data_IF_435916149915
#
_entry.id   IF_435916149915
#
_cell.length_a   1.000
_cell.length_b   1.000
_cell.length_c   1.000
_cell.angle_alpha   90.00
_cell.angle_beta   90.00
_cell.angle_gamma   90.00
#
_symmetry.space_group_name_H-M   'P 1'
#
loop_
_entity.id
_entity.type
_entity.pdbx_description
1 polymer ?
#
# COMPACT_ATOMS: atom_id res chain seq x y z
N UNK A 1 62.07 12.69 12.35
CA UNK A 1 61.28 11.73 13.51
C UNK A 1 60.92 10.19 13.13
N UNK A 2 61.96 9.06 13.62
CA UNK A 2 62.18 8.00 13.06
C UNK A 2 61.74 7.13 14.13
N UNK A 3 61.28 5.91 14.50
CA UNK A 3 61.67 4.56 15.11
C UNK A 3 61.28 4.96 16.78
N UNK A 4 60.64 4.15 17.69
CA UNK A 4 60.56 2.43 17.78
C UNK A 4 59.84 2.24 18.92
N UNK A 5 59.37 1.00 18.95
CA UNK A 5 59.29 0.25 20.17
C UNK A 5 58.63 0.15 21.10
N UNK A 6 58.44 -1.06 21.69
CA UNK A 6 57.49 -1.32 22.93
C UNK A 6 58.38 -2.01 24.06
N UNK A 7 57.89 -2.04 25.42
CA UNK A 7 58.06 -3.07 26.09
C UNK A 7 56.97 -3.80 27.05
N UNK A 8 56.35 -4.78 26.64
CA UNK A 8 56.41 -6.15 27.59
C UNK A 8 55.26 -5.41 29.23
N UNK A 9 54.50 -6.46 29.51
CA UNK A 9 54.03 -8.17 29.53
C UNK A 9 54.03 -8.73 31.29
N UNK A 10 53.37 -9.69 31.43
CA UNK A 10 53.37 -10.63 32.50
C UNK A 10 52.05 -10.20 33.34
N UNK A 11 51.22 -11.43 33.94
CA UNK A 11 51.14 -12.49 33.17
C UNK A 11 49.82 -13.18 34.72
N UNK A 12 48.86 -14.16 34.51
CA UNK A 12 49.20 -15.58 34.09
C UNK A 12 47.94 -16.07 34.27
N UNK A 13 46.96 -16.95 33.62
CA UNK A 13 47.37 -18.27 33.54
C UNK A 13 46.05 -19.05 34.48
N UNK A 14 45.55 -19.75 34.54
CA UNK A 14 44.79 -21.16 33.88
C UNK A 14 44.38 -21.82 34.28
N UNK A 15 42.56 -22.48 34.09
CA UNK A 15 42.75 -24.39 33.27
C UNK A 15 41.43 -24.37 33.72
N UNK A 16 40.40 -24.79 32.62
CA UNK A 16 40.15 -25.90 31.77
C UNK A 16 39.43 -26.84 32.85
N UNK A 17 38.45 -27.81 32.07
CA UNK A 17 38.21 -28.65 31.49
C UNK A 17 36.95 -29.81 31.93
N UNK A 18 36.36 -29.88 30.67
CA UNK A 18 35.38 -30.78 30.15
C UNK A 18 35.22 -32.23 31.17
N UNK A 19 33.49 -32.69 31.16
CA UNK A 19 33.56 -34.12 30.88
C UNK A 19 31.82 -34.55 29.79
N UNK A 20 32.25 -35.92 29.00
CA UNK A 20 30.89 -36.10 28.15
C UNK A 20 30.70 -37.86 28.80
N UNK A 21 29.53 -37.97 28.57
CA UNK A 21 29.72 -39.59 28.68
C UNK A 21 28.14 -39.41 28.26
N UNK A 22 26.96 -40.02 27.08
CA UNK A 22 26.70 -41.34 26.70
C UNK A 22 25.60 -42.12 27.60
N UNK A 23 24.62 -42.52 27.17
CA UNK A 23 23.76 -43.26 25.96
C UNK A 23 23.64 -45.21 26.62
N UNK A 24 22.43 -46.17 25.95
CA UNK A 24 22.09 -46.66 26.06
C UNK A 24 21.15 -47.24 26.88
N UNK A 25 19.83 -47.98 26.87
CA UNK A 25 19.46 -49.22 26.28
C UNK A 25 17.74 -49.06 25.87
N UNK A 26 17.46 -49.51 24.87
CA UNK A 26 15.89 -50.19 24.69
C UNK A 26 15.84 -51.40 24.48
N UNK A 27 14.54 -52.02 24.57
CA UNK A 27 14.29 -53.24 24.52
C UNK A 27 12.93 -53.57 24.78
N UNK A 28 11.90 -54.24 24.57
CA UNK A 28 11.82 -55.10 24.05
C UNK A 28 10.21 -55.66 24.27
N UNK A 29 8.66 -55.99 23.32
CA UNK A 29 7.81 -56.79 23.31
C UNK A 29 7.37 -57.69 24.20
N UNK A 30 5.92 -57.50 24.05
CA UNK A 30 4.88 -57.71 24.55
C UNK A 30 4.67 -59.33 24.77
N UNK A 31 3.31 -60.09 25.22
CA UNK A 31 2.19 -60.70 24.71
C UNK A 31 1.04 -60.79 25.69
N UNK A 32 0.31 -60.56 25.59
CA UNK A 32 -0.71 -61.23 24.79
C UNK A 32 -2.40 -61.54 25.70
N UNK A 33 -3.51 -61.51 25.18
CA UNK A 33 -4.92 -62.05 25.61
C UNK A 33 -5.34 -62.24 26.82
N UNK A 34 -6.45 -61.49 26.77
CA UNK A 34 -7.58 -62.61 27.17
C UNK A 34 -9.15 -61.84 27.57
N UNK A 35 -10.02 -62.40 26.54
CA UNK A 35 -11.37 -62.18 26.39
C UNK A 35 -11.94 -62.72 27.99
N UNK A 36 -13.45 -62.15 28.80
CA UNK A 36 -14.37 -62.58 28.64
C UNK A 36 -14.97 -61.36 28.74
N UNK A 37 -16.87 -61.51 28.24
CA UNK A 37 -17.80 -62.05 28.50
C UNK A 37 -19.08 -61.09 28.00
N UNK A 38 -20.00 -61.64 26.72
CA UNK A 38 -20.80 -61.10 26.85
C UNK A 38 -22.23 -60.30 28.02
N UNK A 39 -22.61 -59.85 28.06
CA UNK A 39 -24.57 -59.43 28.19
C UNK A 39 -24.81 -58.77 29.01
N UNK A 40 -25.63 -57.61 28.81
CA UNK A 40 -26.52 -56.95 28.84
C UNK A 40 -26.97 -55.76 28.05
N UNK A 41 -28.28 -55.63 27.65
CA UNK A 41 -28.48 -54.98 26.92
C UNK A 41 -28.92 -53.23 27.53
N UNK A 42 -28.98 -51.60 26.73
CA UNK A 42 -29.07 -50.76 27.27
C UNK A 42 -28.84 -49.40 26.54
N UNK A 43 -29.68 -48.84 25.88
CA UNK A 43 -29.94 -48.12 25.00
C UNK A 43 -29.54 -46.93 26.08
N UNK A 44 -28.37 -45.78 25.10
CA UNK A 44 -29.00 -44.68 25.75
C UNK A 44 -27.74 -43.73 24.96
N UNK A 45 -27.73 -43.23 23.91
CA UNK A 45 -26.85 -42.40 23.39
C UNK A 45 -27.08 -40.80 23.21
N UNK A 46 -26.39 -40.17 23.83
CA UNK A 46 -26.64 -38.80 24.13
C UNK A 46 -25.39 -38.12 25.04
N UNK A 47 -24.37 -38.63 23.80
CA UNK A 47 -22.82 -37.48 24.41
C UNK A 47 -22.05 -37.23 23.12
N UNK A 48 -22.72 -35.87 22.10
CA UNK A 48 -21.88 -34.92 21.16
C UNK A 48 -22.24 -33.75 21.75
N UNK A 49 -21.34 -33.11 22.61
CA UNK A 49 -21.25 -31.87 23.09
C UNK A 49 -20.32 -31.08 21.63
N UNK A 50 -21.14 -30.48 20.72
CA UNK A 50 -20.39 -30.02 19.59
C UNK A 50 -19.44 -28.72 20.13
N UNK A 51 -18.63 -28.59 20.10
CA UNK A 51 -17.57 -27.12 19.90
C UNK A 51 -18.77 -26.14 19.67
N UNK A 52 -18.81 -25.18 19.92
CA UNK A 52 -20.34 -24.14 19.49
C UNK A 52 -19.23 -23.12 19.12
N UNK A 53 -18.55 -23.01 18.49
CA UNK A 53 -18.01 -21.30 18.04
C UNK A 53 -19.13 -20.45 18.29
N UNK A 54 -19.46 -19.15 18.66
CA UNK A 54 -19.98 -18.36 18.67
C UNK A 54 -19.97 -17.15 17.38
N UNK A 55 -20.94 -17.17 16.87
CA UNK A 55 -20.86 -16.45 15.54
C UNK A 55 -20.20 -14.95 15.81
N UNK A 56 -19.51 -14.60 14.45
CA UNK A 56 -18.49 -13.70 14.76
C UNK A 56 -19.35 -11.93 15.04
N UNK A 57 -20.46 -11.92 14.58
CA UNK A 57 -21.34 -10.75 15.62
C UNK A 57 -21.61 -10.56 16.26
N UNK A 58 -21.26 -11.98 17.44
CA UNK A 58 -21.59 -11.62 18.86
C UNK A 58 -20.27 -11.69 19.78
N UNK A 59 -19.76 -11.67 19.23
CA UNK A 59 -17.91 -11.62 19.71
C UNK A 59 -17.31 -10.79 19.54
N UNK A 60 -17.74 -9.95 18.04
CA UNK A 60 -17.68 -8.56 18.16
C UNK A 60 -18.44 -7.23 18.71
N UNK A 61 -19.74 -7.93 18.86
CA UNK A 61 -20.42 -6.71 20.35
C UNK A 61 -19.63 -7.22 21.27
N UNK A 62 -19.19 -8.48 22.03
CA UNK A 62 -18.62 -8.78 23.37
C UNK A 62 -17.36 -7.71 23.47
N UNK A 63 -16.52 -7.78 22.19
CA UNK A 63 -15.30 -6.93 22.08
C UNK A 63 -15.74 -5.57 22.15
N UNK A 64 -16.58 -4.52 21.16
CA UNK A 64 -16.80 -3.21 21.72
C UNK A 64 -17.63 -3.33 22.73
N UNK A 65 -18.00 -4.24 23.70
CA UNK A 65 -18.56 -4.08 25.02
C UNK A 65 -17.08 -3.96 26.02
N UNK A 66 -16.23 -4.77 25.63
CA UNK A 66 -15.02 -5.00 26.72
C UNK A 66 -14.30 -3.67 26.48
N UNK A 67 -14.02 -2.95 24.88
CA UNK A 67 -13.57 -1.65 24.69
C UNK A 67 -14.17 -0.74 25.46
N UNK A 68 -15.50 -0.79 25.62
CA UNK A 68 -16.26 0.16 26.17
C UNK A 68 -15.49 0.08 27.62
N UNK A 69 -15.57 -0.79 27.90
CA UNK A 69 -15.31 -0.94 29.85
C UNK A 69 -14.28 -0.75 29.93
N UNK A 70 -12.94 -0.74 29.26
CA UNK A 70 -11.62 -0.62 29.26
C UNK A 70 -11.33 0.75 29.13
N UNK A 71 -12.20 1.71 28.71
CA UNK A 71 -11.99 3.48 28.00
C UNK A 71 -11.28 3.53 27.22
N UNK A 72 -10.97 2.45 26.22
CA UNK A 72 -10.00 2.58 25.58
C UNK A 72 -11.14 3.02 23.63
N UNK A 73 -12.13 2.88 23.96
CA UNK A 73 -12.41 3.63 22.82
C UNK A 73 -12.62 5.19 22.92
N UNK A 74 -12.53 6.00 22.10
CA UNK A 74 -12.87 7.10 21.72
C UNK A 74 -14.24 7.25 22.03
N UNK A 75 -14.42 8.06 23.13
CA UNK A 75 -15.83 8.32 22.69
C UNK A 75 -16.18 9.36 22.08
N UNK A 76 -17.43 8.78 21.50
CA UNK A 76 -18.01 9.54 20.50
C UNK A 76 -18.45 10.93 21.00
N UNK A 77 -17.37 11.71 21.12
CA UNK A 77 -17.35 13.45 21.26
C UNK A 77 -17.19 13.06 19.74
N UNK A 78 -18.59 14.21 19.53
CA UNK A 78 -18.32 14.68 17.78
C UNK A 78 -17.12 15.16 18.15
N UNK A 79 -16.32 14.88 16.99
CA UNK A 79 -14.89 15.34 16.92
C UNK A 79 -15.30 16.99 16.33
N UNK A 80 -15.35 18.38 16.59
CA UNK A 80 -15.85 19.36 16.03
C UNK A 80 -14.80 19.16 14.68
N UNK A 81 -15.94 18.90 13.73
CA UNK A 81 -15.12 18.86 12.38
C UNK A 81 -14.56 20.43 11.95
N UNK A 82 -13.35 21.09 12.25
CA UNK A 82 -12.42 22.44 12.27
C UNK A 82 -12.68 21.91 10.75
N UNK A 83 -13.32 21.63 9.64
CA UNK A 83 -13.24 21.51 8.17
C UNK A 83 -12.68 22.39 7.49
N UNK A 84 -11.45 22.34 7.24
CA UNK A 84 -10.69 23.64 6.20
C UNK A 84 -12.09 24.08 5.25
N UNK A 85 -12.63 24.67 5.68
CA UNK A 85 -13.76 25.80 5.12
C UNK A 85 -14.65 25.12 3.59
N UNK A 86 -15.77 24.96 3.48
CA UNK A 86 -17.01 25.15 2.22
C UNK A 86 -16.13 26.70 2.00
N UNK A 87 -16.32 26.67 0.34
CA UNK A 87 -17.23 25.90 -0.85
C UNK A 87 -16.20 25.43 -1.73
N UNK A 88 -15.05 24.95 -1.47
CA UNK A 88 -14.16 24.53 -2.44
C UNK A 88 -14.30 23.23 -3.70
N UNK A 89 -15.11 22.50 -2.72
CA UNK A 89 -15.16 20.97 -3.73
C UNK A 89 -16.40 20.98 -4.92
N UNK A 90 -17.69 22.15 -4.32
CA UNK A 90 -18.45 21.94 -5.50
C UNK A 90 -17.86 23.10 -6.72
N UNK A 91 -17.53 24.17 -6.22
CA UNK A 91 -16.90 25.55 -7.02
C UNK A 91 -15.95 24.62 -7.98
N UNK A 92 -14.67 24.09 -7.19
CA UNK A 92 -13.74 23.54 -8.16
C UNK A 92 -14.69 22.34 -8.80
N UNK A 93 -15.20 21.32 -8.26
CA UNK A 93 -16.38 20.61 -9.16
C UNK A 93 -17.16 21.05 -10.64
N UNK A 94 -17.52 22.82 -10.28
CA UNK A 94 -18.58 23.35 -11.58
C UNK A 94 -17.50 24.10 -11.83
N UNK A 95 -16.28 24.70 -11.44
CA UNK A 95 -15.51 25.68 -12.60
C UNK A 95 -14.13 24.71 -13.34
N UNK A 96 -13.21 24.13 -12.54
CA UNK A 96 -12.17 22.86 -13.01
C UNK A 96 -12.22 21.57 -13.63
N UNK A 97 -14.09 21.07 -13.26
CA UNK A 97 -14.04 19.55 -13.94
C UNK A 97 -14.52 19.66 -15.59
N UNK A 98 -14.18 20.93 -15.82
CA UNK A 98 -14.57 21.16 -17.57
C UNK A 98 -13.29 20.88 -18.39
N UNK A 99 -12.80 20.08 -19.09
CA UNK A 99 -11.20 20.05 -19.72
C UNK A 99 -11.24 21.04 -20.47
N UNK A 100 -9.86 22.06 -20.16
CA UNK A 100 -9.54 23.14 -20.99
C UNK A 100 -8.91 22.96 -22.68
N UNK A 101 -9.87 22.73 -24.01
CA UNK A 101 -9.27 22.81 -24.54
C UNK A 101 -7.62 22.63 -25.23
N UNK A 102 -7.24 23.56 -24.34
CA UNK A 102 -5.79 23.79 -24.76
C UNK A 102 -4.91 23.36 -23.63
N UNK A 103 -5.15 22.13 -23.17
CA UNK A 103 -4.43 21.68 -21.88
C UNK A 103 -3.16 20.79 -22.71
N UNK A 104 -1.67 21.18 -22.42
CA UNK A 104 -0.74 20.76 -22.66
C UNK A 104 -0.53 19.40 -22.73
N UNK A 105 -0.33 18.82 -23.51
CA UNK A 105 -0.34 17.15 -23.97
C UNK A 105 1.10 17.08 -24.22
N UNK A 106 2.02 18.09 -24.00
CA UNK A 106 3.99 17.91 -24.51
C UNK A 106 4.04 17.16 -23.19
N UNK A 107 3.55 17.75 -21.54
CA UNK A 107 4.17 16.86 -20.63
C UNK A 107 3.84 15.29 -20.23
N UNK A 108 2.46 15.31 -21.04
CA UNK A 108 2.40 13.69 -21.06
C UNK A 108 2.98 13.03 -22.61
N UNK A 109 3.51 13.38 -23.27
CA UNK A 109 3.67 12.83 -24.76
C UNK A 109 5.54 12.88 -24.01
N UNK A 110 5.96 13.44 -23.28
CA UNK A 110 7.67 13.70 -22.86
C UNK A 110 7.74 12.52 -21.44
N UNK A 111 6.75 12.38 -21.13
CA UNK A 111 6.41 11.50 -19.98
C UNK A 111 6.96 9.69 -20.88
N UNK A 112 6.08 9.76 -22.00
CA UNK A 112 5.62 8.54 -22.94
C UNK A 112 7.52 8.27 -23.08
N UNK A 113 7.58 9.66 -23.81
CA UNK A 113 9.52 9.77 -24.49
C UNK A 113 10.56 9.06 -23.22
N UNK A 114 10.14 9.27 -22.36
CA UNK A 114 11.17 9.43 -21.40
C UNK A 114 11.38 7.60 -20.88
N UNK A 115 9.77 7.19 -20.82
CA UNK A 115 9.60 5.84 -20.07
C UNK A 115 9.90 4.65 -21.24
N UNK A 116 9.97 5.01 -22.47
CA UNK A 116 9.68 4.52 -23.62
C UNK A 116 11.95 4.34 -24.17
N UNK A 117 12.46 5.64 -23.81
CA UNK A 117 13.68 5.95 -23.93
C UNK A 117 14.39 5.07 -22.77
N UNK A 118 14.04 5.02 -21.35
CA UNK A 118 14.42 4.28 -20.58
C UNK A 118 14.29 2.90 -20.84
N UNK A 119 13.42 2.43 -21.47
CA UNK A 119 13.72 0.91 -22.29
C UNK A 119 14.58 0.39 -22.79
N UNK A 120 14.26 1.21 -23.91
CA UNK A 120 15.63 1.11 -24.80
C UNK A 120 17.05 1.54 -24.78
N UNK A 121 17.07 2.55 -23.57
CA UNK A 121 18.18 3.06 -23.31
C UNK A 121 18.91 1.63 -22.44
N UNK A 122 18.03 0.81 -21.47
CA UNK A 122 18.54 -0.21 -20.88
C UNK A 122 18.84 -1.55 -21.89
N UNK A 123 18.02 -1.66 -23.29
CA UNK A 123 18.48 -2.47 -23.66
C UNK A 123 19.63 -2.29 -24.78
N UNK A 124 20.00 -1.24 -25.37
CA UNK A 124 21.13 -0.50 -25.69
C UNK A 124 22.20 -0.95 -24.92
N UNK A 125 22.30 -0.60 -24.13
CA UNK A 125 23.06 -0.48 -22.49
C UNK A 125 23.38 -1.87 -22.39
N UNK A 126 22.64 -2.77 -22.25
CA UNK A 126 22.51 -4.60 -22.33
C UNK A 126 23.27 -5.24 -23.17
N UNK A 127 23.41 -4.35 -24.29
CA UNK A 127 23.92 -5.55 -25.56
C UNK A 127 25.12 -4.38 -25.97
N UNK A 128 25.19 -3.44 -26.00
CA UNK A 128 26.23 -2.55 -27.36
C UNK A 128 27.62 -2.44 -25.52
N UNK A 129 28.73 -3.10 -26.37
CA UNK A 129 30.29 -2.19 -26.31
C UNK A 129 30.49 -0.97 -26.90
N UNK A 130 30.95 -0.58 -25.37
CA UNK A 130 31.37 -0.72 -24.18
C UNK A 130 30.48 -0.88 -22.71
N UNK A 131 29.67 -0.29 -23.22
CA UNK A 131 28.03 0.04 -22.12
C UNK A 131 27.40 -1.28 -21.07
N UNK A 132 27.56 -2.01 -22.21
CA UNK A 132 27.55 -3.19 -21.09
C UNK A 132 28.49 -3.80 -19.92
N UNK A 133 29.43 -3.62 -19.63
CA UNK A 133 30.36 -3.72 -18.86
C UNK A 133 30.00 -2.81 -17.49
N UNK A 134 29.57 -1.95 -18.27
CA UNK A 134 28.93 -0.77 -16.92
C UNK A 134 27.28 -1.14 -16.72
N UNK A 135 26.80 -1.71 -17.28
CA UNK A 135 25.15 -1.95 -17.51
C UNK A 135 24.94 -3.32 -16.52
N UNK A 136 25.55 -4.29 -16.50
CA UNK A 136 25.70 -5.74 -16.48
C UNK A 136 26.01 -5.95 -14.82
N UNK A 137 27.13 -5.08 -14.30
CA UNK A 137 27.14 -4.56 -12.43
C UNK A 137 26.10 -4.33 -12.24
N UNK A 138 25.81 -2.80 -12.85
CA UNK A 138 24.45 -2.42 -12.45
C UNK A 138 23.53 -3.29 -11.80
N UNK A 139 22.80 -3.76 -12.56
CA UNK A 139 21.78 -4.35 -13.10
C UNK A 139 22.32 -6.00 -12.01
N UNK A 140 23.24 -6.15 -11.46
CA UNK A 140 23.25 -7.31 -10.63
C UNK A 140 23.20 -6.49 -9.36
N UNK A 141 24.19 -5.31 -9.06
CA UNK A 141 23.94 -4.70 -8.03
C UNK A 141 22.80 -3.90 -7.52
N UNK A 142 21.42 -3.63 -8.28
CA UNK A 142 20.28 -3.22 -8.24
C UNK A 142 19.44 -3.78 -7.87
N UNK A 143 19.59 -5.57 -8.08
CA UNK A 143 18.30 -6.61 -8.29
C UNK A 143 18.86 -7.22 -6.66
N UNK A 144 20.17 -6.69 -5.58
CA UNK A 144 20.60 -6.83 -4.59
C UNK A 144 20.06 -5.62 -3.39
N UNK A 145 20.35 -4.73 -3.78
CA UNK A 145 20.12 -3.74 -3.20
C UNK A 145 18.45 -3.44 -2.98
N UNK A 146 18.31 -3.18 -1.77
CA UNK A 146 17.16 -3.05 -0.57
C UNK A 146 16.94 -1.49 -0.17
N UNK A 147 17.85 -0.23 -1.25
CA UNK A 147 17.05 1.10 -0.70
C UNK A 147 15.76 1.43 -1.05
N UNK A 148 14.73 0.55 -1.91
CA UNK A 148 13.46 0.91 -1.88
C UNK A 148 12.65 0.48 -1.19
N UNK A 149 13.27 -0.69 -0.08
CA UNK A 149 12.11 -0.88 1.44
C UNK A 149 12.42 -0.15 2.27
N UNK A 150 14.30 0.60 2.54
CA UNK A 150 15.14 0.96 3.45
C UNK A 150 15.13 2.47 3.57
N UNK A 151 15.19 3.01 2.30
CA UNK A 151 15.86 4.48 2.09
C UNK A 151 14.82 5.08 1.51
N UNK A 152 14.26 5.14 0.57
CA UNK A 152 14.00 6.54 -0.93
C UNK A 152 15.14 6.83 -1.15
N UNK A 153 14.96 7.07 -2.37
CA UNK A 153 16.37 8.74 -2.32
C UNK A 153 15.86 10.06 -2.72
N UNK A 154 14.60 10.56 -1.69
CA UNK A 154 14.38 11.33 -2.07
C UNK A 154 15.02 12.81 -2.64
N UNK A 155 14.46 12.82 -3.89
CA UNK A 155 15.48 13.94 -4.15
C UNK A 155 14.18 15.61 -4.07
N UNK A 156 14.84 16.37 -2.80
CA UNK A 156 13.34 17.34 -3.65
C UNK A 156 13.05 18.60 -4.28
N UNK A 157 13.96 18.57 -5.10
CA UNK A 157 14.30 19.54 -6.24
C UNK A 157 13.16 18.83 -7.05
N UNK A 158 13.77 17.38 -7.19
CA UNK A 158 12.83 16.80 -8.63
C UNK A 158 11.12 16.58 -7.65
N UNK A 159 10.78 16.42 -7.17
CA UNK A 159 9.65 16.54 -6.98
C UNK A 159 9.19 17.39 -6.67
N UNK A 160 9.51 18.57 -6.55
CA UNK A 160 8.74 19.81 -6.30
C UNK A 160 8.65 20.39 -8.20
N UNK A 161 9.69 19.83 -8.72
CA UNK A 161 9.91 20.22 -10.65
C UNK A 161 8.48 20.76 -11.22
N UNK A 162 8.35 22.06 -11.98
CA UNK A 162 7.24 22.43 -12.24
C UNK A 162 6.68 21.61 -13.56
N UNK A 163 7.95 20.26 -13.72
CA UNK A 163 6.97 19.79 -14.61
C UNK A 163 5.90 18.71 -14.42
N UNK A 164 6.04 18.28 -12.85
CA UNK A 164 4.62 17.35 -12.73
C UNK A 164 3.30 18.33 -12.75
N UNK A 165 3.40 20.01 -12.51
CA UNK A 165 2.40 20.21 -12.67
C UNK A 165 1.96 20.81 -13.65
N UNK A 166 2.10 20.67 -14.58
CA UNK A 166 2.05 20.37 -16.16
C UNK A 166 1.44 19.37 -16.69
N UNK A 167 1.58 17.81 -15.83
CA UNK A 167 1.54 16.74 -15.93
C UNK A 167 -0.10 16.84 -15.01
N UNK A 168 0.02 16.82 -13.67
CA UNK A 168 -1.27 17.43 -13.48
C UNK A 168 -2.63 18.35 -13.96
N UNK A 169 -1.85 20.03 -14.10
CA UNK A 169 -3.09 20.55 -14.90
C UNK A 169 -3.70 19.89 -17.13
N UNK A 170 -2.99 18.94 -17.25
CA UNK A 170 -3.67 18.03 -17.59
C UNK A 170 -4.50 16.90 -17.85
N UNK A 171 -5.09 16.61 -16.19
CA UNK A 171 -5.90 15.72 -15.84
C UNK A 171 -6.87 16.49 -14.63
N UNK A 172 -6.74 18.35 -14.86
CA UNK A 172 -7.11 18.59 -13.37
C UNK A 172 -7.15 18.19 -12.13
N UNK A 173 -5.77 17.68 -11.55
CA UNK A 173 -5.54 17.21 -10.71
C UNK A 173 -5.85 18.29 -9.35
N UNK A 174 -6.89 17.55 -8.51
CA UNK A 174 -7.02 18.59 -7.31
C UNK A 174 -6.92 17.75 -6.27
N UNK A 175 -6.24 17.93 -5.02
CA UNK A 175 -5.82 17.67 -3.80
C UNK A 175 -7.31 17.86 -2.74
N UNK A 176 -7.85 17.44 -2.10
CA UNK A 176 -8.26 18.31 -0.98
C UNK A 176 -8.49 17.66 0.04
N UNK A 177 -8.58 17.81 1.32
CA UNK A 177 -8.54 17.57 2.85
C UNK A 177 -9.20 18.39 3.52
N UNK A 178 -9.96 16.93 4.21
CA UNK A 178 -11.28 17.44 5.04
C UNK A 178 -10.36 18.19 6.31
N UNK A 179 -9.39 17.74 6.79
CA UNK A 179 -8.45 18.45 8.11
C UNK A 179 -7.04 18.39 8.29
N UNK A 180 -6.72 19.01 8.92
CA UNK A 180 -5.14 18.98 8.73
C UNK A 180 -4.41 17.69 9.48
N UNK A 181 -3.47 17.52 9.09
CA UNK A 181 -2.43 16.14 9.44
C UNK A 181 -1.79 16.81 10.93
N UNK A 182 -1.63 16.37 12.05
CA UNK A 182 -0.67 16.63 13.48
C UNK A 182 0.60 16.27 12.80
N UNK A 183 1.49 16.82 12.51
CA UNK A 183 3.35 16.10 12.57
C UNK A 183 3.71 16.06 13.28
N UNK A 184 2.93 16.01 14.36
CA UNK A 184 3.64 14.90 15.61
C UNK A 184 3.35 13.36 15.66
N UNK A 185 2.05 13.14 14.54
CA UNK A 185 1.50 11.65 14.59
C UNK A 185 2.40 11.05 13.52
N UNK A 186 2.33 9.67 13.15
CA UNK A 186 2.28 8.98 12.29
C UNK A 186 1.00 8.47 11.52
N UNK A 187 1.12 8.11 10.14
CA UNK A 187 -0.17 7.68 9.19
C UNK A 187 0.46 7.27 8.09
N UNK A 188 -0.86 5.82 8.08
CA UNK A 188 -1.09 5.11 6.40
C UNK A 188 -2.24 5.53 6.08
N UNK A 189 -1.73 5.96 4.75
CA UNK A 189 -2.80 6.47 3.69
C UNK A 189 -3.50 5.29 3.25
N UNK A 190 -4.73 4.81 2.86
CA UNK A 190 -5.19 3.91 2.32
C UNK A 190 -5.51 4.58 1.00
N UNK A 191 -5.09 4.59 -0.53
CA UNK A 191 -5.88 4.87 -1.72
C UNK A 191 -6.52 4.19 -2.57
N UNK A 192 -7.55 5.14 -2.87
CA UNK A 192 -8.64 4.32 -3.52
C UNK A 192 -9.61 5.38 -4.35
N UNK A 193 -9.87 4.40 -5.60
CA UNK A 193 -9.61 3.16 -6.53
C UNK A 193 -8.29 3.58 -6.91
N UNK A 194 -7.20 2.11 -7.37
CA UNK A 194 -6.17 2.15 -8.06
C UNK A 194 -6.10 2.88 -9.30
N UNK A 195 -7.22 2.71 -10.26
CA UNK A 195 -7.31 2.77 -11.94
C UNK A 195 -6.30 1.87 -12.23
N UNK A 196 -6.01 2.32 -13.41
CA UNK A 196 -5.13 1.59 -14.40
C UNK A 196 -3.83 1.47 -13.58
N UNK A 197 -3.37 2.45 -13.27
CA UNK A 197 -1.92 3.24 -13.12
C UNK A 197 -1.60 4.02 -11.50
N UNK A 198 -2.90 4.70 -10.90
CA UNK A 198 -2.58 5.25 -9.73
C UNK A 198 -2.30 6.81 -10.09
N UNK A 199 -2.17 7.44 -11.05
CA UNK A 199 -1.81 9.26 -11.41
C UNK A 199 -2.32 9.75 -10.80
N UNK A 200 -3.57 9.48 -9.64
CA UNK A 200 -3.65 10.80 -8.79
C UNK A 200 -3.01 10.25 -7.55
N UNK A 201 -2.46 9.14 -7.32
CA UNK A 201 -1.69 9.06 -6.54
C UNK A 201 -0.46 9.76 -6.41
N UNK A 202 -0.18 9.13 -7.43
CA UNK A 202 1.50 9.50 -7.76
C UNK A 202 1.60 11.19 -8.16
N UNK A 203 0.50 11.98 -8.33
CA UNK A 203 0.66 13.69 -8.69
C UNK A 203 0.80 13.75 -6.99
N UNK A 204 -0.30 13.64 -6.33
CA UNK A 204 -0.63 14.10 -5.29
C UNK A 204 0.33 13.70 -3.99
N UNK A 205 0.89 12.60 -4.13
CA UNK A 205 1.32 11.93 -2.79
C UNK A 205 2.94 11.63 -3.48
N UNK A 206 3.14 11.09 -4.99
CA UNK A 206 4.87 10.90 -5.23
C UNK A 206 5.14 12.23 -5.51
N UNK A 207 4.45 13.36 -5.55
CA UNK A 207 5.01 14.55 -6.34
C UNK A 207 4.99 15.50 -5.43
N UNK A 208 4.64 17.14 -5.72
CA UNK A 208 4.34 18.47 -5.13
C UNK A 208 3.33 18.98 -6.29
N UNK A 209 2.99 18.29 -7.32
CA UNK A 209 2.18 18.48 -8.36
C UNK A 209 0.94 19.71 -7.60
N UNK A 210 0.14 19.16 -7.00
CA UNK A 210 -1.15 19.61 -6.19
C UNK A 210 -0.74 20.07 -4.80
N UNK A 211 0.37 20.77 -4.29
CA UNK A 211 0.72 21.48 -3.40
C UNK A 211 0.26 20.51 -2.05
N UNK A 212 1.15 19.34 -1.84
CA UNK A 212 0.98 18.63 -0.89
C UNK A 212 1.36 19.00 0.71
N UNK A 213 2.79 19.46 0.00
CA UNK A 213 3.52 19.97 1.31
C UNK A 213 3.43 21.13 1.82
N UNK A 214 2.35 21.93 0.97
CA UNK A 214 1.69 22.96 1.47
C UNK A 214 0.74 22.90 2.39
N UNK A 215 -0.07 21.75 1.88
CA UNK A 215 -1.36 21.13 2.73
C UNK A 215 -1.08 20.33 3.94
N UNK A 216 0.32 19.57 4.06
CA UNK A 216 0.31 18.83 5.16
C UNK A 216 1.72 19.31 5.85
N UNK A 217 2.16 20.58 6.27
CA UNK A 217 3.45 21.27 6.29
C UNK A 217 4.05 20.24 7.57
N UNK A 218 5.24 19.56 7.16
CA UNK A 218 6.20 18.34 8.14
C UNK A 218 5.48 17.25 8.24
N UNK A 219 4.43 16.88 7.00
CA UNK A 219 4.40 15.26 6.83
C UNK A 219 5.35 14.81 5.78
N UNK A 220 6.22 13.79 6.43
CA UNK A 220 7.27 13.38 5.09
C UNK A 220 6.35 11.93 4.79
N UNK A 221 5.61 12.52 3.53
CA UNK A 221 5.17 10.87 2.89
C UNK A 221 5.83 10.46 1.83
N UNK A 222 5.70 8.66 1.78
CA UNK A 222 6.51 8.23 0.84
C UNK A 222 5.28 7.39 0.46
N UNK A 223 4.39 7.74 -0.72
CA UNK A 223 3.81 6.54 -1.57
C UNK A 223 5.00 5.33 -2.10
N UNK A 224 3.97 4.38 -2.03
CA UNK A 224 4.48 2.73 -1.83
C UNK A 224 3.85 2.02 -3.26
N UNK A 225 4.52 1.43 -3.87
CA UNK A 225 4.35 0.71 -5.16
C UNK A 225 5.08 -0.90 -5.43
N UNK A 226 4.51 -1.42 -6.46
CA UNK A 226 4.89 -2.79 -6.57
C UNK A 226 6.55 -3.20 -6.81
N UNK A 227 7.12 -4.09 -5.89
CA UNK A 227 8.73 -4.09 -5.92
C UNK A 227 9.05 -4.38 -7.31
N UNK A 228 8.76 -5.53 -8.40
CA UNK A 228 9.15 -5.26 -9.71
C UNK A 228 9.40 -3.71 -10.26
N UNK A 229 8.64 -2.65 -10.11
CA UNK A 229 9.29 -1.45 -10.34
C UNK A 229 10.37 -1.03 -10.08
N UNK A 230 10.83 -1.77 -9.01
CA UNK A 230 12.15 -1.51 -8.29
C UNK A 230 13.43 -2.61 -9.24
N UNK A 231 12.87 -3.16 -9.92
CA UNK A 231 13.75 -4.36 -10.62
C UNK A 231 13.92 -4.07 -11.79
N UNK A 232 13.78 -3.05 -12.40
CA UNK A 232 13.69 -2.35 -13.63
C UNK A 232 14.93 -0.94 -13.66
N UNK A 233 15.75 -1.11 -14.56
CA UNK A 233 17.19 0.03 -14.02
C UNK A 233 16.61 1.15 -14.59
N UNK A 234 17.25 2.05 -14.23
CA UNK A 234 16.80 3.47 -14.55
C UNK A 234 15.20 3.69 -13.99
N UNK A 235 14.81 3.48 -14.50
CA UNK A 235 12.97 3.06 -14.06
C UNK A 235 13.12 3.41 -12.19
N UNK A 236 13.72 1.89 -11.57
CA UNK A 236 13.96 1.94 -10.38
C UNK A 236 14.62 3.33 -9.86
N UNK A 237 15.50 4.27 -10.33
CA UNK A 237 16.24 5.36 -9.92
C UNK A 237 15.47 6.83 -9.84
N UNK A 238 14.36 7.07 -11.55
CA UNK A 238 13.65 7.40 -11.20
C UNK A 238 12.66 7.82 -9.91
N UNK A 239 11.95 6.30 -9.58
CA UNK A 239 11.09 6.52 -8.86
C UNK A 239 11.86 6.20 -7.21
N UNK A 240 13.33 5.98 -6.91
CA UNK A 240 13.75 6.21 -5.89
C UNK A 240 14.01 7.64 -5.65
N UNK A 241 14.48 8.54 -6.88
CA UNK A 241 14.39 10.25 -6.94
C UNK A 241 12.75 11.25 -6.24
N UNK A 242 12.00 10.55 -7.02
CA UNK A 242 10.96 10.42 -6.22
C UNK A 242 10.41 10.52 -5.23
N UNK A 243 11.57 9.46 -4.28
CA UNK A 243 10.92 9.29 -2.50
C UNK A 243 9.77 7.66 -2.61
N UNK A 244 9.77 7.40 -4.19
CA UNK A 244 8.70 6.11 -4.01
C UNK A 244 9.04 5.02 -3.30
N UNK A 245 9.05 4.06 -2.53
CA UNK A 245 9.49 3.62 -1.93
C UNK A 245 8.19 1.78 -2.38
N UNK A 246 9.14 0.68 -1.75
CA UNK A 246 8.08 -0.65 -1.99
C UNK A 246 7.07 -1.01 -1.22
N UNK A 247 5.96 -1.44 -1.41
CA UNK A 247 5.10 -1.84 -1.44
C UNK A 247 4.94 -2.71 -0.01
N UNK A 248 5.95 -3.45 0.24
CA UNK A 248 6.32 -4.46 1.18
C UNK A 248 6.04 -3.90 2.84
N UNK A 249 5.19 -5.07 3.97
CA UNK A 249 5.41 -4.94 4.98
C UNK A 249 6.37 -4.49 5.77
N UNK A 250 7.93 -4.88 5.40
CA UNK A 250 9.12 -4.45 6.02
C UNK A 250 8.80 -2.99 5.23
N UNK A 251 8.77 -2.62 4.44
CA UNK A 251 8.90 -1.07 3.72
C UNK A 251 7.57 -0.03 4.98
N UNK A 252 6.45 -0.46 4.57
CA UNK A 252 5.53 0.24 5.76
C UNK A 252 6.21 -0.03 6.85
N UNK A 253 6.54 -0.95 7.56
CA UNK A 253 7.04 -0.66 8.90
C UNK A 253 8.28 -0.20 9.33
N UNK A 254 9.35 -0.12 8.10
CA UNK A 254 10.61 0.88 8.62
C UNK A 254 10.40 2.33 8.13
N UNK A 255 9.22 2.25 7.41
CA UNK A 255 9.23 4.07 7.03
C UNK A 255 8.08 4.81 8.03
N UNK A 256 7.05 3.68 8.33
CA UNK A 256 6.30 4.82 9.59
C UNK A 256 6.68 4.67 10.88
N UNK A 257 7.14 3.59 11.07
CA UNK A 257 8.27 2.92 12.35
C UNK A 257 9.52 3.76 12.32
N UNK A 258 9.85 4.49 11.93
CA UNK A 258 11.31 5.32 11.89
C UNK A 258 11.23 6.10 12.73
N UNK A 259 11.88 5.25 13.98
CA UNK A 259 11.58 5.95 15.16
C UNK A 259 12.61 6.87 15.32
N UNK A 260 13.20 7.82 14.82
CA UNK A 260 14.82 8.81 14.45
C UNK A 260 14.06 9.81 15.23
N UNK A 261 13.42 9.79 16.00
CA UNK A 261 12.85 11.12 16.65
C UNK A 261 12.10 12.03 15.44
N UNK A 262 11.90 11.60 14.58
CA UNK A 262 11.25 12.57 13.51
C UNK A 262 9.44 12.26 13.39
N UNK A 263 8.72 12.88 14.17
CA UNK A 263 7.54 12.80 13.58
C UNK A 263 6.83 13.32 12.25
N UNK A 264 5.81 12.78 11.73
CA UNK A 264 5.33 13.38 10.42
C UNK A 264 5.36 12.31 9.14
N UNK A 265 5.87 11.13 10.23
CA UNK A 265 6.32 10.12 9.03
C UNK A 265 4.62 9.35 8.40
N UNK A 266 4.48 9.45 7.30
CA UNK A 266 3.98 8.90 6.38
C UNK A 266 3.57 7.82 5.28
N UNK A 267 3.13 7.14 5.18
CA UNK A 267 3.29 5.98 3.74
C UNK A 267 1.72 6.00 2.83
N UNK A 268 1.93 6.19 1.63
CA UNK A 268 0.60 5.99 0.88
C UNK A 268 0.29 4.82 0.26
N UNK A 269 -0.47 3.97 0.43
CA UNK A 269 -0.33 2.67 -0.06
C UNK A 269 -2.14 2.71 -0.88
N UNK A 270 -1.82 2.57 -2.23
CA UNK A 270 -3.06 2.22 -3.06
C UNK A 270 -3.29 0.54 -2.96
N UNK A 271 -4.26 0.35 -1.98
CA UNK A 271 -4.76 -1.01 -1.53
C UNK A 271 -5.12 -2.03 -2.17
N UNK A 272 -6.05 -1.37 -3.33
CA UNK A 272 -6.51 -2.10 -4.46
C UNK A 272 -5.28 -2.75 -5.10
N UNK A 273 -4.61 -2.67 -5.35
CA UNK A 273 -3.48 -2.64 -6.43
C UNK A 273 -3.75 -3.66 -7.73
N UNK A 274 -3.27 -4.35 -8.32
CA UNK A 274 -3.29 -5.01 -9.52
C UNK A 274 -4.60 -5.57 -9.94
N UNK A 275 -5.41 -6.05 -8.63
CA UNK A 275 -6.57 -6.36 -9.49
C UNK A 275 -7.54 -5.49 -9.54
N UNK A 276 -7.51 -4.21 -8.53
CA UNK A 276 -8.20 -2.92 -9.43
C UNK A 276 -8.13 -2.61 -10.33
N UNK A 277 -6.69 -2.03 -11.31
CA UNK A 277 -6.71 -2.03 -12.43
C UNK A 277 -7.10 -2.27 -13.53
N UNK A 278 -6.92 -4.20 -13.37
CA UNK A 278 -7.93 -4.84 -14.20
C UNK A 278 -8.99 -5.12 -14.89
N UNK A 279 -9.48 -4.31 -13.72
CA UNK A 279 -11.10 -4.21 -13.60
C UNK A 279 -11.54 -2.18 -14.16
N UNK A 280 -10.89 -1.73 -13.72
CA UNK A 280 -10.48 -0.27 -13.93
C UNK A 280 -11.71 0.33 -15.06
N UNK A 281 -12.72 1.19 -15.13
CA UNK A 281 -13.60 0.70 -16.08
C UNK A 281 -14.22 2.12 -15.80
N UNK A 282 -14.59 3.45 -16.33
CA UNK A 282 -14.82 4.52 -16.75
C UNK A 282 -16.02 4.91 -15.78
N UNK A 283 -17.15 5.50 -15.25
CA UNK A 283 -17.65 5.40 -14.01
C UNK A 283 -18.24 4.68 -13.57
N UNK A 284 -17.49 2.85 -12.91
CA UNK A 284 -17.76 2.24 -11.98
C UNK A 284 -16.69 2.97 -11.35
N UNK A 285 -17.06 2.40 -9.75
CA UNK A 285 -16.24 2.40 -8.59
C UNK A 285 -16.26 1.33 -7.90
N UNK A 286 -15.03 0.40 -8.18
CA UNK A 286 -15.79 -0.99 -7.89
C UNK A 286 -13.78 -1.33 -6.95
N UNK A 287 -14.00 -1.41 -5.48
CA UNK A 287 -13.23 -1.82 -4.73
C UNK A 287 -12.72 -3.12 -4.27
N UNK A 288 -11.41 -3.37 -4.64
CA UNK A 288 -11.08 -4.72 -3.56
C UNK A 288 -10.13 -4.53 -2.38
N UNK A 289 -11.27 -3.84 -1.79
CA UNK A 289 -11.10 -3.67 0.08
C UNK A 289 -11.31 -4.15 0.47
N UNK A 290 -12.50 -5.21 0.76
CA UNK A 290 -13.02 -6.18 2.21
C UNK A 290 -12.36 -6.96 2.49
N UNK A 291 -11.09 -8.03 1.62
CA UNK A 291 -10.47 -8.72 1.91
C UNK A 291 -9.04 -8.45 2.30
N UNK A 292 -8.69 -7.14 1.95
CA UNK A 292 -7.20 -6.09 1.81
C UNK A 292 -7.37 -5.50 3.65
N UNK A 293 -7.52 -6.35 4.79
CA UNK A 293 -6.98 -5.87 5.73
C UNK A 293 -5.62 -5.44 6.27
N UNK A 294 -4.78 -5.71 5.69
CA UNK A 294 -3.21 -5.85 5.40
C UNK A 294 -2.68 -4.74 6.28
N UNK A 295 -3.09 -3.38 5.26
CA UNK A 295 -2.78 -2.49 5.35
C UNK A 295 -3.29 -1.40 7.26
N UNK A 296 -4.22 -2.45 7.58
CA UNK A 296 -4.98 -2.14 8.75
C UNK A 296 -4.10 -2.71 10.17
N UNK A 297 -3.38 -3.88 9.89
CA UNK A 297 -2.52 -4.55 10.82
C UNK A 297 -1.36 -3.88 11.08
N UNK A 298 -0.50 -3.46 9.56
CA UNK A 298 0.36 -2.49 9.80
C UNK A 298 0.16 -1.19 10.69
N UNK A 299 -0.65 -0.89 10.27
CA UNK A 299 -1.24 0.38 11.16
C UNK A 299 -1.11 0.26 12.85
N UNK A 300 -2.07 -0.86 13.20
CA UNK A 300 -2.09 -1.06 14.54
C UNK A 300 -0.26 -1.75 14.99
N UNK A 301 0.04 -2.24 14.61
CA UNK A 301 1.42 -2.71 14.98
C UNK A 301 2.81 -1.61 15.00
N UNK A 302 2.14 -0.82 14.13
CA UNK A 302 3.43 0.59 14.24
C UNK A 302 2.81 1.57 14.90
N UNK A 303 0.95 1.58 14.96
CA UNK A 303 0.39 2.62 16.39
C UNK A 303 0.41 4.07 15.42
N UNK A 304 0.61 3.52 13.80
CA UNK A 304 0.15 4.96 12.59
C UNK A 304 -1.45 4.81 12.55
N UNK A 305 -1.67 5.98 12.47
CA UNK A 305 -3.44 6.48 12.22
C UNK A 305 -3.60 6.26 10.84
N UNK A 306 -4.47 5.59 10.47
CA UNK A 306 -5.40 5.14 8.98
C UNK A 306 -6.08 6.66 8.53
N UNK A 307 -5.61 6.72 7.10
CA UNK A 307 -6.30 7.89 6.66
C UNK A 307 -6.56 7.22 5.50
N UNK A 308 -8.56 7.64 4.82
CA UNK A 308 -8.86 7.08 3.98
C UNK A 308 -9.02 7.99 2.87
N UNK A 309 -8.50 7.88 2.08
CA UNK A 309 -8.17 8.64 0.47
C UNK A 309 -9.21 7.87 -0.33
N UNK A 310 -10.38 9.18 -1.11
CA UNK A 310 -10.53 8.70 -2.32
C UNK A 310 -10.51 9.30 -3.17
N UNK A 311 -10.27 8.94 -4.64
CA UNK A 311 -10.14 9.55 -5.91
C UNK A 311 -11.01 9.36 -7.03
N UNK A 312 -11.92 10.21 -6.96
CA UNK A 312 -12.80 10.41 -8.22
C UNK A 312 -12.20 10.69 -9.32
N UNK A 313 -12.60 9.95 -11.04
CA UNK A 313 -12.25 10.27 -11.80
C UNK A 313 -10.73 9.66 -12.47
N UNK A 314 -10.18 8.43 -11.35
CA UNK A 314 -9.10 7.43 -11.14
C UNK A 314 -9.26 6.48 -12.53
N UNK A 315 -10.98 6.02 -12.37
CA UNK A 315 -11.30 4.79 -13.36
C UNK A 315 -11.20 5.76 -14.54
N UNK A 316 -11.24 6.86 -14.69
CA UNK A 316 -12.21 7.43 -16.03
C UNK A 316 -10.86 7.85 -17.26
N UNK A 317 -9.98 7.75 -16.68
CA UNK A 317 -8.96 8.77 -17.68
C UNK A 317 -7.95 7.45 -18.65
N UNK A 318 -8.87 5.96 -18.47
CA UNK A 318 -8.53 4.83 -19.04
C UNK A 318 -9.49 4.38 -19.48
N UNK A 319 -9.77 3.75 -20.71
CA UNK A 319 -10.55 2.33 -20.94
C UNK A 319 -9.60 1.23 -20.48
N UNK A 320 -10.09 -0.16 -20.00
CA UNK A 320 -9.50 -1.69 -19.94
C UNK A 320 -10.02 -2.47 -20.98
N UNK A 321 -9.24 -2.82 -22.00
CA UNK A 321 -9.86 -3.95 -22.67
C UNK A 321 -9.42 -5.02 -22.18
N UNK A 322 -10.39 -5.50 -21.83
CA UNK A 322 -11.20 -7.56 -21.57
C UNK A 322 -10.38 -8.05 -22.52
N UNK A 323 -9.55 -9.11 -22.38
CA UNK A 323 -9.24 -9.99 -23.25
C UNK A 323 -10.17 -10.99 -23.47
N UNK A 324 -10.18 -11.32 -24.94
CA UNK A 324 -11.08 -12.36 -25.21
C UNK A 324 -10.89 -13.90 -24.40
N UNK A 325 -11.63 -14.64 -24.47
CA UNK A 325 -11.45 -16.14 -23.48
C UNK A 325 -10.83 -16.62 -23.90
N UNK A 326 -9.93 -17.50 -23.17
CA UNK A 326 -8.80 -18.10 -24.02
C UNK A 326 -7.68 -17.64 -25.02
N UNK A 327 -7.67 -16.34 -25.29
CA UNK A 327 -7.28 -15.54 -26.07
C UNK A 327 -5.19 -15.75 -25.63
N UNK A 328 -4.40 -15.38 -26.66
CA UNK A 328 -2.97 -15.36 -26.36
C UNK A 328 -2.56 -14.29 -24.88
N UNK A 329 -3.25 -12.70 -24.91
CA UNK A 329 -3.36 -12.19 -24.48
C UNK A 329 -3.96 -12.33 -22.47
N UNK A 330 -4.84 -12.85 -22.65
CA UNK A 330 -5.75 -13.67 -21.32
C UNK A 330 -4.48 -14.39 -20.85
N UNK A 331 -3.43 -15.19 -21.90
CA UNK A 331 -2.60 -16.61 -21.04
C UNK A 331 -1.57 -15.46 -20.52
N UNK A 332 -1.04 -14.75 -21.40
CA UNK A 332 0.00 -14.15 -20.94
C UNK A 332 -0.20 -13.35 -19.57
N UNK A 333 -1.53 -12.39 -19.65
CA UNK A 333 -2.16 -11.61 -18.48
C UNK A 333 -2.02 -12.81 -16.69
N UNK A 334 -2.95 -14.33 -17.05
CA UNK A 334 -3.11 -15.60 -16.09
C UNK A 334 -0.82 -15.47 -16.05
N UNK A 335 -0.11 -15.72 -17.05
CA UNK A 335 0.85 -15.97 -16.47
C UNK A 335 1.86 -15.46 -15.64
N UNK A 336 1.64 -13.74 -16.11
CA UNK A 336 2.29 -12.38 -15.52
C UNK A 336 2.00 -12.72 -14.06
N UNK A 337 0.65 -12.63 -13.87
CA UNK A 337 0.01 -12.66 -12.87
C UNK A 337 0.64 -13.42 -11.70
N UNK A 338 0.27 -14.86 -12.05
CA UNK A 338 1.15 -16.22 -11.49
C UNK A 338 2.57 -15.92 -11.08
N UNK A 339 3.68 -15.78 -11.93
CA UNK A 339 4.72 -15.83 -12.01
C UNK A 339 5.66 -14.49 -11.06
N UNK A 340 4.55 -13.23 -11.68
CA UNK A 340 5.23 -11.84 -10.89
C UNK A 340 4.18 -11.40 -10.14
N UNK A 341 3.13 -11.91 -10.10
CA UNK A 341 2.23 -11.11 -9.09
C UNK A 341 1.71 -9.93 -9.24
N UNK A 342 1.89 -9.55 -10.48
CA UNK A 342 1.29 -8.60 -11.30
C UNK A 342 0.58 -8.52 -12.58
N UNK A 343 -0.49 -7.78 -13.28
CA UNK A 343 -0.58 -7.84 -14.56
C UNK A 343 -0.14 -6.63 -15.00
N UNK A 344 -0.29 -6.61 -16.14
CA UNK A 344 -0.49 -5.34 -17.03
C UNK A 344 -1.56 -5.20 -17.73
N UNK A 345 -2.81 -3.98 -17.20
CA UNK A 345 -4.18 -3.85 -18.00
C UNK A 345 -4.17 -3.79 -19.68
N UNK A 346 -4.45 -3.73 -20.07
CA UNK A 346 -4.85 -3.67 -21.58
C UNK A 346 -5.50 -2.28 -22.10
N UNK A 347 -4.87 -1.03 -21.56
CA UNK A 347 -5.11 0.05 -21.25
C UNK A 347 -5.04 1.03 -22.82
N UNK A 348 -6.11 1.90 -22.89
CA UNK A 348 -6.18 2.86 -23.96
C UNK A 348 -6.87 3.81 -23.57
N UNK A 349 -6.75 5.40 -23.96
CA UNK A 349 -6.93 6.27 -23.81
C UNK A 349 -7.71 7.14 -25.32
N UNK A 350 -7.35 8.70 -25.15
CA UNK A 350 -7.49 9.10 -26.40
C UNK A 350 -6.91 9.03 -27.40
N UNK A 351 -5.46 8.41 -27.78
CA UNK A 351 -4.35 8.32 -28.30
C UNK A 351 -3.75 7.21 -28.18
N UNK A 352 -4.39 5.89 -28.76
CA UNK A 352 -2.97 4.98 -27.63
C UNK A 352 -3.00 4.79 -26.63
N UNK A 353 -2.30 4.64 -25.77
CA UNK A 353 -1.84 4.75 -24.56
C UNK A 353 -1.76 6.21 -23.50
N UNK A 354 -2.00 7.12 -24.54
CA UNK A 354 -2.10 8.24 -24.12
C UNK A 354 -3.75 8.85 -23.06
N UNK A 355 -3.83 8.50 -21.99
CA UNK A 355 -4.88 9.14 -21.20
C UNK A 355 -5.38 10.13 -21.44
N UNK A 356 -7.38 9.64 -21.11
CA UNK A 356 -7.84 10.66 -21.63
C UNK A 356 -7.92 11.73 -20.46
N UNK A 357 -8.26 13.00 -21.00
CA UNK A 357 -8.61 14.09 -20.39
C UNK A 357 -9.70 14.31 -18.91
N UNK A 358 -9.50 13.51 -18.61
CA UNK A 358 -10.71 13.59 -17.20
C UNK A 358 -10.20 13.99 -15.99
N UNK A 359 -11.13 14.77 -15.08
CA UNK A 359 -10.20 15.41 -14.21
C UNK A 359 -10.56 14.39 -12.82
N UNK A 360 -9.35 14.47 -11.93
CA UNK A 360 -9.09 13.77 -11.17
C UNK A 360 -9.32 14.56 -9.76
N UNK A 361 -10.64 14.12 -8.69
CA UNK A 361 -10.63 14.74 -7.46
C UNK A 361 -10.41 13.69 -6.03
N UNK A 362 -9.25 14.03 -5.45
CA UNK A 362 -8.56 13.36 -4.59
C UNK A 362 -8.78 14.11 -2.87
N UNK A 363 -9.63 13.13 -2.72
CA UNK A 363 -10.26 13.62 -1.03
C UNK A 363 -9.11 12.60 0.18
N UNK A 364 -8.45 13.27 1.14
CA UNK A 364 -7.79 12.74 2.21
C UNK A 364 -9.05 12.93 3.24
N UNK A 365 -9.40 12.17 4.17
CA UNK A 365 -10.23 12.08 4.77
C UNK A 365 -9.93 12.01 6.36
N UNK A 366 -10.76 12.45 7.31
CA UNK A 366 -10.04 11.86 9.13
C UNK A 366 -9.54 11.38 9.14
N UNK A 367 -8.39 11.31 9.67
CA UNK A 367 -7.96 10.18 10.47
C UNK A 367 -8.29 9.32 11.25
N UNK A 368 -8.73 8.10 11.35
CA UNK A 368 -9.01 7.16 12.60
C UNK A 368 -7.20 6.91 13.18
N UNK A 369 -8.18 7.29 14.21
CA UNK A 369 -6.74 7.08 15.86
C UNK A 369 -6.59 5.85 15.98
N UNK A 370 -5.95 4.82 15.64
CA UNK A 370 -5.41 3.49 15.89
C UNK A 370 -4.60 3.23 16.93
N UNK A 371 -4.79 2.63 18.09
CA UNK A 371 -4.30 1.98 19.61
C UNK A 371 -2.54 1.47 18.70
N UNK A 372 -1.83 1.66 19.20
CA UNK A 372 -0.79 1.02 19.00
C UNK A 372 -0.59 -0.87 19.76
N UNK A 373 -0.90 -1.67 19.16
CA UNK A 373 -0.79 -3.11 19.10
C UNK A 373 -0.10 -3.55 18.47
N UNK A 374 0.88 -4.69 19.27
CA UNK A 374 2.32 -4.96 18.35
C UNK A 374 2.01 -6.94 17.51
N UNK A 375 0.97 -7.08 18.80
CA UNK A 375 0.36 -8.04 18.35
C UNK A 375 -1.09 -8.35 18.20
N UNK A 376 -2.00 -7.34 17.07
CA UNK A 376 -3.07 -7.46 16.87
C UNK A 376 -4.01 -8.70 16.83
N UNK A 377 -5.04 -9.00 17.41
CA UNK A 377 -5.85 -10.00 16.76
C UNK A 377 -6.73 -9.73 15.75
N UNK A 378 -7.40 -11.22 14.95
CA UNK A 378 -8.04 -10.43 13.40
C UNK A 378 -9.33 -10.09 14.03
N UNK A 379 -9.92 -10.08 15.07
CA UNK A 379 -10.86 -8.91 15.48
C UNK A 379 -10.60 -7.89 15.86
N UNK A 380 -9.88 -7.79 16.21
CA UNK A 380 -9.23 -6.10 16.34
C UNK A 380 -8.91 -5.45 14.69
N UNK A 381 -7.96 -6.44 14.16
CA UNK A 381 -8.12 -5.76 12.90
C UNK A 381 -9.35 -5.65 11.85
N UNK A 382 -10.22 -6.38 12.26
CA UNK A 382 -11.29 -7.01 11.79
C UNK A 382 -12.17 -5.03 11.97
N UNK A 383 -11.96 -5.23 13.30
CA UNK A 383 -12.97 -3.89 13.46
C UNK A 383 -12.71 -2.40 13.10
N UNK A 384 -11.46 -2.26 13.32
CA UNK A 384 -10.36 -1.08 12.41
C UNK A 384 -10.88 -1.19 10.95
N UNK A 385 -10.59 -2.00 9.92
CA UNK A 385 -11.09 -2.19 9.09
C UNK A 385 -12.45 -1.75 8.39
N UNK A 386 -13.76 -2.31 9.64
CA UNK A 386 -14.90 -1.81 9.24
C UNK A 386 -15.16 -0.83 9.37
N UNK A 387 -15.00 -0.06 10.41
CA UNK A 387 -14.57 1.64 10.85
C UNK A 387 -13.93 2.77 9.35
N UNK A 388 -12.49 1.74 8.80
CA UNK A 388 -11.77 2.31 7.70
C UNK A 388 -12.72 2.43 6.55
N UNK A 389 -13.68 1.40 6.07
CA UNK A 389 -14.68 1.20 5.15
C UNK A 389 -15.41 2.01 5.60
N UNK A 390 -16.43 2.06 6.64
CA UNK A 390 -17.45 3.45 7.15
C UNK A 390 -16.64 5.07 6.53
N UNK A 391 -15.43 5.23 7.09
CA UNK A 391 -15.07 6.19 6.63
C UNK A 391 -14.99 6.38 5.27
N UNK A 392 -14.54 5.56 4.58
CA UNK A 392 -14.09 5.72 3.39
C UNK A 392 -15.61 6.12 2.39
N UNK A 393 -16.93 5.09 3.08
CA UNK A 393 -17.60 5.55 2.46
C UNK A 393 -18.67 6.93 2.55
N UNK A 394 -18.34 7.18 4.20
CA UNK A 394 -18.80 8.98 4.37
C UNK A 394 -18.47 9.67 3.08
N UNK A 395 -16.40 9.56 2.89
CA UNK A 395 -16.24 10.28 2.04
C UNK A 395 -16.81 10.57 0.25
N UNK A 396 -17.29 8.93 0.19
CA UNK A 396 -18.16 8.72 -1.04
C UNK A 396 -19.49 9.60 -0.84
N UNK A 397 -20.20 9.21 0.15
CA UNK A 397 -21.56 9.91 0.35
C UNK A 397 -21.28 11.33 0.38
N UNK A 398 -20.65 12.12 0.58
CA UNK A 398 -20.35 13.37 0.95
C UNK A 398 -19.83 13.97 -0.45
N UNK A 399 -19.54 13.40 -1.13
CA UNK A 399 -18.51 13.77 -2.27
C UNK A 399 -19.24 13.30 -3.74
N UNK A 400 -19.98 12.22 -3.61
CA UNK A 400 -20.39 11.50 -5.18
C UNK A 400 -21.36 12.48 -5.70
N UNK A 401 -21.88 13.75 -5.84
CA UNK A 401 -23.23 13.99 -6.07
C UNK A 401 -22.28 15.33 -6.60
N UNK A 402 -21.05 15.76 -6.25
CA UNK A 402 -20.11 17.24 -6.19
C UNK A 402 -19.36 17.15 -7.47
N UNK A 403 -18.37 15.66 -7.83
CA UNK A 403 -17.44 15.01 -8.11
C UNK A 403 -17.44 13.67 -9.00
N UNK A 404 -18.43 13.83 -8.56
CA UNK A 404 -18.72 12.20 -9.38
C UNK A 404 -19.76 12.02 -10.41
N UNK A 405 -19.28 12.80 -11.70
CA UNK A 405 -20.73 13.31 -12.32
C UNK A 405 -20.83 12.17 -13.66
N UNK A 406 -19.55 11.34 -13.99
CA UNK A 406 -19.63 10.40 -14.94
C UNK A 406 -20.14 9.38 -14.67
N UNK A 407 -20.08 8.80 -12.96
CA UNK A 407 -20.35 7.47 -12.72
C UNK A 407 -21.59 7.02 -12.98
N UNK A 408 -21.38 5.50 -13.31
CA UNK A 408 -22.61 4.75 -13.81
C UNK A 408 -23.56 4.17 -12.93
N UNK A 409 -22.90 3.40 -11.87
CA UNK A 409 -23.39 3.10 -10.43
C UNK A 409 -22.47 3.84 -8.88
N UNK A 410 -23.41 3.25 -8.39
CA UNK A 410 -22.96 3.05 -6.61
C UNK A 410 -21.37 2.62 -6.33
N UNK A 411 -20.71 3.13 -5.31
CA UNK A 411 -19.69 2.53 -4.98
C UNK A 411 -19.67 1.02 -4.55
N UNK A 412 -19.32 0.20 -5.02
CA UNK A 412 -19.05 -1.16 -4.68
C UNK A 412 -17.77 -1.54 -3.67
N UNK A 413 -17.83 -1.68 -2.35
CA UNK A 413 -16.85 -2.20 -1.80
C UNK A 413 -16.78 -3.91 -1.26
N UNK A 414 -15.93 -4.36 -2.29
CA UNK A 414 -15.82 -5.77 -2.16
C UNK A 414 -16.61 -6.72 -3.69
N UNK A 415 -15.64 -6.28 -4.97
CA UNK A 415 -16.23 -6.90 -5.87
C UNK A 415 -15.35 -8.08 -6.41
#
# INVERSE_FOLDING_TARGET
DSQSEVPDRQGSQDIQTAVVRQQSEGRSCSPATSQPSRVGEGQTSAAQDVDRQLPTSVVVEAFKEAMVLTGSLPTSSAVKRNSLGGPSAVDYALAKWRPKKTQPRNAFIVLNIMLVAIVLGNLVAATTWPLYYLWWPYLCWSLVDNTSSKGGRLWPALRRADYWKQLADYFPVHLHAQVKLDPSKRYIFGYHPHGVISLGALLNFGTNATGFEELFPGIDMRLLTLNVNFKVPLHRELLLWLGICDASAESITHHVGRCQGKAGNAVMLVVGGAAESLHSQPGFYRLKLRDRQGFVKMALKTGAHLVPVFSFGENDVFNVLKPAENSAAERLQACLKKNFGFTLPLAYGEMGLMPKREPIFTVVGTPLECPHSPEPTDEEITWWHNQYMEALLDIWNEYKNSVAFNRVAGLDIGG
#
